data_IF_030319096221
#
_entry.id   IF_030319096221
#
_cell.length_a   1.000
_cell.length_b   1.000
_cell.length_c   1.000
_cell.angle_alpha   90.00
_cell.angle_beta   90.00
_cell.angle_gamma   90.00
#
_symmetry.space_group_name_H-M   'P 1'
#
loop_
_entity.id
_entity.type
_entity.pdbx_description
1 polymer ?
#
# COMPACT_ATOMS: atom_id res chain seq x y z
N UNK A 1 19.53 -21.76 6.77
CA UNK A 1 18.50 -21.29 5.66
C UNK A 1 18.35 -19.94 6.13
N UNK A 2 18.10 -18.74 5.39
CA UNK A 2 18.27 -17.82 5.28
C UNK A 2 17.29 -17.10 5.70
N UNK A 3 16.64 -16.35 6.60
CA UNK A 3 15.41 -15.77 7.14
C UNK A 3 15.81 -14.06 6.18
N UNK A 4 14.60 -14.11 5.48
CA UNK A 4 14.17 -12.45 4.75
C UNK A 4 13.08 -11.96 5.86
N UNK A 5 13.97 -10.89 6.52
CA UNK A 5 13.11 -10.23 7.37
C UNK A 5 12.71 -8.60 6.53
N UNK A 6 11.36 -8.41 6.88
CA UNK A 6 10.54 -7.35 6.39
C UNK A 6 10.34 -6.68 7.72
N UNK A 7 10.29 -5.42 7.71
CA UNK A 7 9.72 -4.72 8.80
C UNK A 7 8.72 -3.66 8.36
N UNK A 8 7.43 -3.40 9.09
CA UNK A 8 6.54 -2.76 8.49
C UNK A 8 6.74 -1.02 9.71
N UNK A 9 6.51 -0.34 8.79
CA UNK A 9 6.47 0.90 9.35
C UNK A 9 5.26 1.79 8.84
N UNK A 10 5.00 2.80 10.19
CA UNK A 10 4.10 3.18 10.05
C UNK A 10 4.12 4.92 9.25
N UNK A 11 5.32 5.41 9.22
CA UNK A 11 5.00 6.63 9.09
C UNK A 11 5.07 6.59 7.20
N UNK A 12 5.00 8.15 6.36
CA UNK A 12 4.85 7.97 5.22
C UNK A 12 6.49 8.91 4.54
N UNK A 13 7.26 9.17 5.69
CA UNK A 13 9.12 9.76 5.33
C UNK A 13 9.76 9.23 6.45
N UNK A 14 10.70 8.67 5.78
CA UNK A 14 11.94 8.37 6.85
C UNK A 14 12.16 9.18 7.97
N UNK A 15 12.19 10.23 7.99
CA UNK A 15 12.46 11.60 9.21
C UNK A 15 11.47 11.44 10.62
N UNK A 16 12.59 10.89 11.37
CA UNK A 16 12.86 11.30 12.88
C UNK A 16 11.71 10.27 13.52
N UNK A 17 11.28 9.45 13.08
CA UNK A 17 10.38 8.68 13.72
C UNK A 17 10.67 6.66 13.21
N UNK A 18 12.07 6.80 12.90
CA UNK A 18 12.71 5.88 12.17
C UNK A 18 13.10 4.54 13.26
N UNK A 19 12.27 4.08 14.32
CA UNK A 19 13.08 2.77 14.81
C UNK A 19 13.47 1.73 14.13
N UNK A 20 12.85 1.65 13.19
CA UNK A 20 13.23 0.64 11.53
C UNK A 20 14.63 0.68 11.63
N UNK A 21 14.61 1.59 11.30
CA UNK A 21 15.92 2.49 10.09
C UNK A 21 17.24 2.39 10.91
N UNK A 22 17.11 2.71 12.38
CA UNK A 22 17.87 2.19 13.32
C UNK A 22 18.35 1.07 13.85
N UNK A 23 17.68 0.22 13.21
CA UNK A 23 17.86 -1.60 12.98
C UNK A 23 18.72 -1.78 11.46
N UNK A 24 19.01 -0.84 11.51
CA UNK A 24 20.46 -1.09 10.11
C UNK A 24 21.04 -2.62 10.13
N UNK A 25 21.25 -3.02 9.10
CA UNK A 25 21.87 -4.67 9.17
C UNK A 25 20.98 -5.85 9.97
N UNK A 26 19.94 -5.38 10.13
CA UNK A 26 18.75 -6.39 11.44
C UNK A 26 17.50 -6.55 10.72
N UNK A 27 16.98 -6.36 9.28
CA UNK A 27 15.95 -6.08 8.40
C UNK A 27 16.87 -6.12 6.77
N UNK A 28 15.94 -7.10 6.29
CA UNK A 28 16.26 -7.09 4.93
C UNK A 28 15.53 -6.19 3.72
N UNK A 29 14.30 -5.93 4.17
CA UNK A 29 13.56 -4.68 3.67
C UNK A 29 12.82 -4.06 4.46
N UNK A 30 11.88 -2.87 4.01
CA UNK A 30 10.97 -2.17 4.96
C UNK A 30 10.00 -2.21 3.66
N UNK A 31 8.59 -1.67 4.17
CA UNK A 31 7.43 -1.30 3.95
C UNK A 31 6.47 -0.31 4.78
N UNK A 32 5.84 0.14 4.13
CA UNK A 32 4.51 1.14 5.01
C UNK A 32 2.88 0.49 4.87
N UNK A 33 2.77 0.30 6.03
CA UNK A 33 1.48 -0.06 6.52
C UNK A 33 0.78 1.10 5.75
N UNK A 34 -0.61 0.76 6.00
CA UNK A 34 -1.55 1.69 5.27
C UNK A 34 -1.05 3.00 4.85
N UNK A 35 -0.91 2.97 3.58
CA UNK A 35 -0.50 4.64 3.06
C UNK A 35 -1.29 5.84 3.66
N UNK A 36 -2.83 5.16 3.85
CA UNK A 36 -4.00 5.83 3.91
C UNK A 36 -4.10 6.78 5.72
N UNK A 37 -2.96 6.04 6.60
CA UNK A 37 -3.34 6.57 7.97
C UNK A 37 -2.35 7.92 8.33
N UNK A 38 -2.37 9.12 7.29
CA UNK A 38 -2.26 10.28 7.67
C UNK A 38 -3.53 11.88 7.60
N UNK A 39 -3.12 11.87 8.57
CA UNK A 39 -4.06 13.05 9.10
C UNK A 39 -4.59 14.08 7.83
N UNK A 40 -3.56 14.48 7.35
CA UNK A 40 -3.04 15.47 6.60
C UNK A 40 -3.61 15.42 4.92
N UNK A 41 -4.19 14.45 4.76
CA UNK A 41 -4.89 13.73 3.23
C UNK A 41 -6.11 14.44 2.75
N UNK A 42 -5.87 15.74 2.09
CA UNK A 42 -6.70 16.04 2.13
C UNK A 42 -7.47 16.05 0.59
N UNK A 43 -7.15 15.35 -0.60
CA UNK A 43 -6.90 14.97 -1.64
C UNK A 43 -6.68 13.54 -1.93
N UNK A 44 -7.64 12.89 -1.71
CA UNK A 44 -7.72 11.41 -2.22
C UNK A 44 -7.69 10.95 -3.69
N UNK A 45 -7.92 11.90 -4.61
CA UNK A 45 -7.93 12.02 -6.11
C UNK A 45 -6.36 11.90 -6.36
N UNK A 46 -5.70 12.21 -5.85
CA UNK A 46 -4.41 12.37 -5.98
C UNK A 46 -3.92 11.54 -5.18
N UNK A 47 -4.21 10.70 -4.62
CA UNK A 47 -3.62 9.40 -3.80
C UNK A 47 -2.52 8.58 -4.51
N UNK A 48 -2.49 7.92 -6.12
CA UNK A 48 -1.36 7.43 -6.91
C UNK A 48 -0.27 8.38 -7.34
N UNK A 49 -0.36 9.65 -7.28
CA UNK A 49 0.63 10.21 -7.57
C UNK A 49 1.46 10.67 -6.09
N UNK A 50 0.50 11.12 -4.92
CA UNK A 50 1.49 11.22 -3.81
C UNK A 50 1.89 9.82 -3.07
N UNK A 51 1.54 8.57 -3.62
CA UNK A 51 2.15 7.80 -3.65
C UNK A 51 4.11 7.47 -4.03
N UNK A 52 3.21 7.34 -5.37
CA UNK A 52 4.30 7.26 -5.95
C UNK A 52 5.61 8.78 -5.67
N UNK A 53 5.57 9.61 -5.68
CA UNK A 53 6.34 10.54 -4.75
C UNK A 53 6.75 9.91 -3.29
N UNK A 54 6.39 9.46 -2.53
CA UNK A 54 6.47 8.84 -1.26
C UNK A 54 7.32 7.90 -0.90
N UNK A 55 7.16 6.63 -2.36
CA UNK A 55 7.63 5.58 -2.73
C UNK A 55 8.61 5.38 -3.15
N UNK A 56 9.12 6.43 -3.67
CA UNK A 56 10.80 7.30 -4.61
C UNK A 56 11.17 7.70 -3.35
N UNK A 57 10.64 8.07 -2.66
CA UNK A 57 11.67 8.91 -1.40
C UNK A 57 12.23 7.78 -0.21
N UNK A 58 11.13 6.82 0.23
CA UNK A 58 11.47 5.78 1.11
C UNK A 58 12.55 4.95 -0.01
N UNK A 59 12.02 4.38 -1.07
CA UNK A 59 13.21 3.71 -1.62
C UNK A 59 14.69 4.21 -1.67
N UNK A 60 14.42 5.48 -2.24
CA UNK A 60 16.32 5.70 -2.45
C UNK A 60 16.77 6.14 -0.77
N UNK A 61 16.34 6.47 0.25
CA UNK A 61 16.76 6.63 1.43
C UNK A 61 16.88 5.12 2.14
N UNK A 62 16.31 4.40 1.90
CA UNK A 62 16.41 2.71 2.21
C UNK A 62 17.32 2.19 1.69
N UNK A 63 17.90 1.96 0.38
CA UNK A 63 18.76 2.38 -0.58
C UNK A 63 19.98 2.84 -0.06
N UNK A 64 20.05 3.71 -0.01
CA UNK A 64 21.31 5.12 0.19
C UNK A 64 21.96 5.02 1.45
N UNK A 65 20.67 4.97 2.93
CA UNK A 65 21.83 5.03 3.98
C UNK A 65 21.59 3.71 4.84
N UNK A 66 21.18 2.37 4.20
CA UNK A 66 20.94 1.57 4.90
C UNK A 66 20.98 -0.20 3.94
N UNK A 67 20.89 0.09 2.56
CA UNK A 67 21.32 -0.88 1.51
C UNK A 67 20.23 -1.89 2.03
N UNK A 68 19.21 -1.23 2.49
CA UNK A 68 17.78 -2.32 2.48
C UNK A 68 16.99 -2.19 1.25
N UNK A 69 16.00 -2.71 1.15
CA UNK A 69 14.89 -3.26 0.22
C UNK A 69 13.59 -2.34 0.72
N UNK A 70 13.12 -2.11 -0.24
CA UNK A 70 11.84 -1.01 -0.16
C UNK A 70 10.35 -1.91 -1.30
N UNK A 71 9.63 -2.87 0.00
CA UNK A 71 8.27 -3.33 -0.70
C UNK A 71 7.34 -2.40 -0.80
N UNK A 72 6.64 -2.38 -2.21
CA UNK A 72 5.25 -1.50 -2.15
C UNK A 72 4.01 -2.28 -1.49
N UNK A 73 3.09 -2.10 -0.44
CA UNK A 73 2.25 -2.11 -0.50
C UNK A 73 0.70 -1.20 -1.36
N UNK A 74 0.15 -2.12 -1.78
CA UNK A 74 -0.78 -1.57 -2.79
C UNK A 74 -2.53 -1.69 -2.48
N UNK A 75 -3.31 -1.29 -2.13
CA UNK A 75 -4.93 -1.61 -1.46
C UNK A 75 -5.99 -0.98 -2.70
N UNK A 76 -6.72 -1.55 -3.00
CA UNK A 76 -8.00 -0.97 -3.42
C UNK A 76 -8.62 0.30 -3.78
N UNK A 77 -9.11 0.63 -2.41
CA UNK A 77 -9.52 1.46 -1.57
C UNK A 77 -8.85 1.48 0.00
N UNK A 78 -9.67 2.40 0.72
CA UNK A 78 -9.79 2.39 1.77
C UNK A 78 -10.64 3.40 2.29
N UNK A 79 -11.61 2.78 3.25
CA UNK A 79 -12.40 3.88 4.01
C UNK A 79 -12.61 3.43 5.41
N UNK A 80 -11.99 4.17 6.86
CA UNK A 80 -12.15 4.21 8.45
C UNK A 80 -13.39 4.54 8.75
N UNK A 81 -13.92 5.44 8.00
CA UNK A 81 -15.42 5.19 8.53
C UNK A 81 -15.88 4.47 9.05
N UNK A 82 -16.00 3.27 8.12
CA UNK A 82 -16.69 2.34 8.09
C UNK A 82 -16.79 1.38 9.38
N UNK A 83 -15.65 1.68 9.90
CA UNK A 83 -15.07 0.95 10.86
C UNK A 83 -15.60 1.58 12.35
N UNK A 84 -14.78 2.60 11.86
CA UNK A 84 -14.74 4.30 13.17
C UNK A 84 -15.51 5.33 13.19
N UNK A 85 -16.15 5.45 12.18
CA UNK A 85 -16.84 6.34 12.32
C UNK A 85 -16.25 7.72 12.05
N UNK A 86 -17.00 9.15 12.34
CA UNK A 86 -16.46 10.27 12.25
C UNK A 86 -15.52 10.82 13.16
N UNK A 87 -14.91 10.29 14.04
CA UNK A 87 -14.14 9.92 14.94
C UNK A 87 -12.86 10.29 14.24
N UNK A 88 -12.15 9.38 13.39
CA UNK A 88 -11.03 9.42 12.29
C UNK A 88 -11.25 10.51 10.97
N UNK A 89 -10.17 11.59 11.31
CA UNK A 89 -10.22 12.76 10.23
C UNK A 89 -9.13 11.96 8.54
N UNK A 90 -9.79 10.79 8.37
CA UNK A 90 -8.79 9.74 7.26
C UNK A 90 -9.20 10.34 5.85
N UNK A 91 -8.92 10.58 4.74
CA UNK A 91 -9.60 10.23 3.40
C UNK A 91 -9.93 9.29 3.05
N UNK A 92 -11.29 9.29 2.36
CA UNK A 92 -11.64 8.45 1.86
C UNK A 92 -10.91 7.91 0.46
N UNK A 93 -10.53 6.75 0.17
CA UNK A 93 -10.04 6.61 -1.09
C UNK A 93 -11.00 5.40 -1.83
N UNK A 94 -12.17 6.19 -2.76
CA UNK A 94 -13.14 4.84 -2.86
C UNK A 94 -12.51 3.69 -3.73
N UNK A 95 -13.02 2.53 -3.75
CA UNK A 95 -13.11 1.43 -4.66
C UNK A 95 -13.21 1.95 -6.01
N UNK A 96 -12.14 2.39 -6.96
CA UNK A 96 -12.68 2.17 -8.07
C UNK A 96 -10.97 1.67 -9.37
N UNK A 97 -11.72 0.51 -10.14
CA UNK A 97 -10.88 -0.39 -10.92
C UNK A 97 -9.38 0.30 -11.23
N UNK A 98 -9.43 1.47 -12.19
CA UNK A 98 -8.80 2.23 -12.87
C UNK A 98 -7.65 2.96 -11.92
N UNK A 99 -7.76 3.32 -10.84
CA UNK A 99 -7.73 4.21 -9.90
C UNK A 99 -6.44 2.63 -9.03
N UNK A 100 -7.03 1.80 -9.30
CA UNK A 100 -6.37 0.28 -8.33
C UNK A 100 -5.07 -0.33 -9.67
N UNK A 101 -5.58 -0.33 -11.10
CA UNK A 101 -4.16 -0.31 -12.55
C UNK A 101 -3.65 0.93 -11.77
N UNK A 102 -3.40 2.01 -12.05
CA UNK A 102 -2.68 3.03 -11.58
C UNK A 102 -2.01 2.76 -10.57
N UNK A 103 -2.57 2.45 -9.46
CA UNK A 103 -1.57 1.97 -8.17
C UNK A 103 -0.89 0.58 -8.59
N UNK A 104 -1.27 -0.14 -9.17
CA UNK A 104 -0.29 -1.48 -9.41
C UNK A 104 0.94 -1.07 -10.41
N UNK A 105 0.51 0.07 -11.33
CA UNK A 105 1.52 0.85 -11.85
C UNK A 105 2.95 1.74 -10.94
N UNK A 106 2.36 2.34 -10.44
CA UNK A 106 3.21 2.75 -9.10
C UNK A 106 3.77 1.98 -8.63
N UNK A 107 3.45 0.50 -8.00
CA UNK A 107 4.26 -0.25 -7.14
C UNK A 107 5.44 -0.73 -8.56
N UNK A 108 5.32 -0.85 -9.79
CA UNK A 108 5.89 -1.88 -10.75
C UNK A 108 6.75 -0.93 -10.39
N UNK A 109 6.99 0.49 -10.84
CA UNK A 109 8.61 1.72 -10.75
C UNK A 109 8.95 1.71 -9.47
N UNK A 110 8.72 0.90 -8.70
CA UNK A 110 9.00 1.12 -7.19
C UNK A 110 9.31 -0.63 -6.48
N UNK A 111 9.39 -1.21 -7.84
CA UNK A 111 9.79 -2.38 -7.10
C UNK A 111 11.40 -2.69 -6.80
N UNK A 112 11.74 -3.13 -5.78
CA UNK A 112 13.05 -2.98 -5.36
C UNK A 112 13.86 -4.69 -5.65
N UNK A 113 15.10 -4.76 -5.35
CA UNK A 113 15.74 -5.76 -6.00
C UNK A 113 15.14 -7.21 -5.68
N UNK A 114 14.10 -7.61 -4.62
CA UNK A 114 12.92 -8.52 -3.66
C UNK A 114 11.95 -8.54 -5.30
N UNK A 115 11.80 -7.92 -5.70
CA UNK A 115 10.81 -7.77 -6.48
C UNK A 115 8.97 -7.83 -6.27
N UNK A 116 8.80 -8.28 -4.65
CA UNK A 116 7.48 -8.20 -3.90
C UNK A 116 7.05 -7.01 -3.93
N UNK A 117 5.56 -7.38 -4.03
CA UNK A 117 4.37 -6.34 -3.68
C UNK A 117 3.57 -6.95 -2.86
N UNK A 118 3.18 -6.29 -1.91
CA UNK A 118 2.30 -6.61 -0.79
C UNK A 118 1.14 -5.60 -1.18
N UNK A 119 -0.13 -6.95 -0.82
CA UNK A 119 -0.93 -6.46 -0.95
C UNK A 119 -1.88 -6.30 0.77
N UNK A 120 -2.22 -5.03 0.90
CA UNK A 120 -2.77 -4.88 2.02
C UNK A 120 -4.05 -5.75 2.80
N UNK A 121 -4.79 -6.15 1.72
CA UNK A 121 -5.71 -7.54 2.50
C UNK A 121 -6.32 -7.89 1.13
N UNK A 122 -6.70 -9.43 1.33
CA UNK A 122 -7.37 -9.99 0.76
C UNK A 122 -8.81 -9.96 1.22
N UNK A 123 -9.31 -9.78 2.51
CA UNK A 123 -10.70 -9.69 2.86
C UNK A 123 -11.20 -8.51 3.71
N UNK A 124 -10.34 -7.74 4.02
CA UNK A 124 -10.70 -6.43 5.06
C UNK A 124 -11.62 -5.89 4.39
N UNK A 125 -12.92 -6.08 5.01
CA UNK A 125 -14.18 -5.18 4.73
C UNK A 125 -14.68 -3.96 5.45
N UNK A 126 -13.71 -4.43 6.47
CA UNK A 126 -13.99 -3.09 7.85
C UNK A 126 -13.31 -1.82 7.41
N UNK A 127 -12.15 -1.71 6.86
CA UNK A 127 -11.46 -0.86 5.86
C UNK A 127 -11.65 -0.02 4.71
N UNK A 128 -13.05 -1.21 4.08
CA UNK A 128 -13.11 -1.15 2.52
C UNK A 128 -11.76 -1.75 1.31
N UNK A 129 -10.73 -2.44 2.19
CA UNK A 129 -9.79 -2.74 1.26
C UNK A 129 -9.78 -4.37 1.07
N UNK A 130 -10.93 -4.67 1.05
CA UNK A 130 -10.75 -6.34 0.53
C UNK A 130 -10.82 -6.30 -1.12
N UNK A 131 -10.53 -7.18 -1.62
CA UNK A 131 -10.12 -8.13 -2.90
C UNK A 131 -11.24 -9.02 -3.15
N UNK A 132 -11.67 -9.77 -2.39
CA UNK A 132 -12.12 -11.37 -2.27
C UNK A 132 -13.57 -10.81 -3.41
N UNK A 133 -13.61 -11.90 -4.40
CA UNK A 133 -14.55 -11.49 -4.94
C UNK A 133 -15.70 -11.44 -4.73
N UNK A 134 -16.88 -10.77 -4.99
CA UNK A 134 -18.58 -10.42 -4.33
C UNK A 134 -19.31 -10.49 -5.96
N UNK A 135 -20.27 -10.92 -5.30
CA UNK A 135 -21.55 -11.62 -6.07
C UNK A 135 -22.43 -9.64 -7.44
N UNK A 136 -21.84 -9.74 -8.68
CA UNK A 136 -22.18 -8.41 -8.92
C UNK A 136 -23.74 -8.04 -8.99
N UNK A 137 -24.49 -9.21 -8.39
CA UNK A 137 -25.69 -8.91 -8.80
C UNK A 137 -25.93 -8.20 -7.56
N UNK A 138 -25.55 -8.40 -6.00
CA UNK A 138 -25.69 -7.52 -5.11
C UNK A 138 -25.28 -6.40 -4.98
N UNK A 139 -25.66 -5.05 -4.68
CA UNK A 139 -25.50 -4.29 -4.40
C UNK A 139 -24.49 -3.68 -5.19
N UNK A 140 -23.25 -3.48 -4.56
CA UNK A 140 -21.74 -3.00 -5.15
C UNK A 140 -21.24 -3.53 -4.87
N UNK A 141 -21.64 -5.07 -5.75
CA UNK A 141 -20.83 -6.23 -6.02
C UNK A 141 -19.86 -6.21 -7.61
N UNK A 142 -18.38 -6.07 -7.35
CA UNK A 142 -17.76 -6.39 -8.43
C UNK A 142 -16.67 -7.19 -9.19
N UNK A 143 -17.68 -8.20 -9.04
CA UNK A 143 -17.13 -9.76 -9.18
C UNK A 143 -16.01 -10.03 -8.95
N UNK A 144 -14.83 -10.63 -9.95
CA UNK A 144 -13.92 -10.78 -10.11
C UNK A 144 -12.32 -9.76 -10.28
N UNK A 145 -13.04 -8.37 -10.37
CA UNK A 145 -12.26 -7.39 -10.78
C UNK A 145 -10.81 -6.94 -10.42
N UNK A 146 -11.23 -7.18 -8.94
CA UNK A 146 -9.52 -6.68 -8.70
C UNK A 146 -8.72 -7.49 -8.63
N UNK A 147 -8.77 -9.24 -8.44
CA UNK A 147 -8.20 -10.33 -8.65
C UNK A 147 -7.35 -10.47 -10.26
N UNK A 148 -8.41 -10.25 -11.30
CA UNK A 148 -8.13 -9.85 -12.54
C UNK A 148 -7.36 -8.43 -13.34
N UNK A 149 -7.51 -7.69 -12.34
CA UNK A 149 -6.39 -6.28 -12.51
C UNK A 149 -4.90 -7.31 -11.53
N UNK A 150 -5.01 -7.40 -10.49
CA UNK A 150 -3.71 -8.16 -10.16
C UNK A 150 -3.24 -9.38 -11.59
N UNK A 151 -3.57 -10.14 -11.77
CA UNK A 151 -3.41 -11.28 -13.15
C UNK A 151 -2.60 -10.52 -14.27
N UNK A 152 -3.48 -9.54 -14.36
CA UNK A 152 -3.28 -8.59 -15.71
C UNK A 152 -2.20 -7.83 -15.45
N UNK A 153 -1.66 -7.41 -14.19
CA UNK A 153 -0.39 -5.94 -13.75
C UNK A 153 0.56 -7.01 -13.68
N UNK A 154 0.55 -8.06 -12.76
CA UNK A 154 1.57 -8.95 -12.42
C UNK A 154 2.22 -10.09 -12.88
N UNK A 155 1.11 -10.35 -13.69
CA UNK A 155 1.12 -11.39 -14.98
C UNK A 155 1.10 -12.80 -13.88
N UNK A 156 0.47 -13.16 -13.14
CA UNK A 156 -0.38 -14.24 -12.58
C UNK A 156 -0.97 -15.48 -13.08
#
# INVERSE_FOLDING_TARGET
>A
KEIFIVAQQDAWAPTGRFEVFHCAGKVDAITTKSMYDQNNFNRAYMYPQMIDQNWKYNQEFAASHFQIDFIPTISPSRNAYINMGNQYNQPIVDKNPDTFRTMCNVAKRHLGGTRIVFLESFNDWAYYSAIEPTDPEYGNGYGMTYLDILREQFKL
#
